data_IF_330288786049
#
_entry.id   IF_330288786049
#
_cell.length_a   1.000
_cell.length_b   1.000
_cell.length_c   1.000
_cell.angle_alpha   90.00
_cell.angle_beta   90.00
_cell.angle_gamma   90.00
#
_symmetry.space_group_name_H-M   'P 1'
#
loop_
_entity.id
_entity.type
_entity.pdbx_description
1 polymer ?
#
# COMPACT_ATOMS: atom_id res chain seq x y z
N UNK A 1 -4.22 5.45 -24.54
CA UNK A 1 -5.62 5.43 -24.60
C UNK A 1 -6.09 6.21 -26.45
N UNK A 2 -5.09 6.86 -27.07
CA UNK A 2 -5.19 7.47 -28.22
C UNK A 2 -5.20 6.58 -29.61
N UNK A 3 -4.83 5.54 -29.26
CA UNK A 3 -4.49 4.15 -30.44
C UNK A 3 -5.50 2.64 -29.79
N UNK A 4 -5.00 2.69 -28.32
CA UNK A 4 -5.63 1.81 -27.84
C UNK A 4 -6.27 1.98 -26.36
N UNK A 5 -8.07 1.95 -26.56
CA UNK A 5 -8.84 1.77 -25.68
C UNK A 5 -7.99 0.85 -24.47
N UNK A 6 -8.11 1.71 -23.34
CA UNK A 6 -7.87 0.31 -21.89
C UNK A 6 -8.83 -0.72 -21.76
N UNK A 7 -9.79 -0.48 -22.46
CA UNK A 7 -11.23 -2.01 -22.70
C UNK A 7 -10.60 -2.89 -23.19
N UNK A 8 -9.63 -2.56 -24.28
CA UNK A 8 -9.42 -3.22 -25.01
C UNK A 8 -7.95 -4.47 -24.85
N UNK A 9 -7.65 -3.52 -23.67
CA UNK A 9 -6.46 -4.60 -22.71
C UNK A 9 -6.12 -4.97 -21.62
N UNK A 10 -5.36 -5.82 -21.42
CA UNK A 10 -5.36 -6.26 -19.90
C UNK A 10 -3.71 -6.59 -19.81
N UNK A 11 -3.23 -6.74 -18.55
CA UNK A 11 -1.61 -6.50 -18.18
C UNK A 11 -1.90 -7.61 -17.00
N UNK A 12 -0.83 -8.05 -16.37
CA UNK A 12 -0.78 -8.74 -15.16
C UNK A 12 0.82 -8.61 -14.65
N UNK A 13 1.15 -7.80 -13.94
CA UNK A 13 2.39 -7.78 -13.60
C UNK A 13 3.33 -8.78 -12.27
N UNK A 14 3.94 -9.65 -12.45
CA UNK A 14 4.70 -10.60 -11.69
C UNK A 14 6.31 -9.86 -10.80
N UNK A 15 5.99 -10.33 -10.10
CA UNK A 15 7.29 -10.04 -9.05
C UNK A 15 8.22 -11.22 -8.96
N UNK A 16 9.92 -11.13 -10.06
CA UNK A 16 10.56 -12.71 -9.60
C UNK A 16 12.14 -11.83 -8.85
N UNK A 17 12.77 -12.12 -8.55
CA UNK A 17 14.57 -11.66 -8.14
C UNK A 17 15.23 -11.46 -9.65
N UNK A 18 16.11 -10.59 -9.01
CA UNK A 18 17.43 -10.63 -10.07
C UNK A 18 18.94 -11.31 -9.57
N UNK A 19 19.62 -11.49 -10.12
CA UNK A 19 20.90 -12.11 -9.47
C UNK A 19 21.36 -11.50 -7.97
N UNK A 20 21.54 -10.07 -8.44
CA UNK A 20 21.74 -8.66 -7.38
C UNK A 20 20.84 -9.04 -5.86
N UNK A 21 20.00 -9.90 -6.27
CA UNK A 21 19.21 -10.05 -4.37
C UNK A 21 20.08 -11.05 -3.39
N UNK A 22 21.38 -11.46 -3.59
CA UNK A 22 22.14 -12.22 -3.21
C UNK A 22 22.83 -13.66 -3.59
N UNK A 23 23.98 -13.61 -2.71
CA UNK A 23 24.71 -15.12 -3.33
C UNK A 23 23.85 -16.36 -3.28
N UNK A 24 22.24 -16.66 -2.71
CA UNK A 24 22.11 -17.53 -2.84
C UNK A 24 20.52 -16.88 -4.01
N UNK A 25 21.10 -17.01 -4.84
CA UNK A 25 19.88 -16.41 -5.83
C UNK A 25 18.55 -17.33 -6.47
N UNK A 26 19.56 -18.59 -6.37
CA UNK A 26 18.98 -19.83 -6.98
C UNK A 26 17.78 -20.57 -6.48
N UNK A 27 18.11 -20.41 -4.62
CA UNK A 27 17.24 -20.98 -3.72
C UNK A 27 16.53 -19.53 -3.59
N UNK A 28 16.43 -18.39 -3.49
CA UNK A 28 14.98 -16.85 -3.14
C UNK A 28 14.41 -17.05 -4.64
N UNK A 29 15.27 -17.87 -5.49
CA UNK A 29 14.06 -17.30 -7.10
C UNK A 29 13.09 -18.27 -7.03
N UNK A 30 13.54 -19.65 -6.51
CA UNK A 30 13.04 -21.17 -5.83
C UNK A 30 11.51 -20.91 -4.64
N UNK A 31 11.93 -20.33 -4.03
CA UNK A 31 11.25 -19.38 -2.99
C UNK A 31 10.04 -18.50 -3.30
N UNK A 32 10.53 -17.44 -4.07
CA UNK A 32 9.76 -16.51 -4.81
C UNK A 32 8.87 -17.11 -5.82
N UNK A 33 9.42 -18.14 -6.60
CA UNK A 33 8.34 -18.77 -8.15
C UNK A 33 7.46 -19.47 -6.69
N UNK A 34 7.60 -19.73 -5.32
CA UNK A 34 6.61 -20.51 -4.36
C UNK A 34 5.59 -19.48 -3.72
N UNK A 35 6.19 -18.30 -3.79
CA UNK A 35 5.53 -17.02 -3.44
C UNK A 35 4.18 -16.63 -4.37
N UNK A 36 4.69 -16.39 -5.22
CA UNK A 36 4.06 -16.19 -7.07
C UNK A 36 2.86 -17.13 -7.38
N UNK A 37 3.31 -18.57 -6.60
CA UNK A 37 2.48 -19.89 -7.10
C UNK A 37 1.71 -19.82 -5.79
N UNK A 38 1.00 -18.71 -5.00
CA UNK A 38 0.61 -19.84 -3.70
C UNK A 38 -1.17 -19.72 -4.22
N UNK A 39 -2.09 -21.25 -3.28
CA UNK A 39 -3.35 -20.90 -3.24
C UNK A 39 -4.18 -19.72 -3.23
N UNK A 40 -4.31 -19.20 -4.21
CA UNK A 40 -5.31 -17.91 -4.61
C UNK A 40 -6.21 -17.86 -3.60
N UNK A 41 -7.04 -19.41 -3.83
CA UNK A 41 -8.55 -19.47 -2.96
C UNK A 41 -8.55 -19.41 -1.60
N UNK A 42 -7.23 -20.12 -1.36
CA UNK A 42 -7.48 -19.79 -0.04
C UNK A 42 -6.87 -18.47 0.78
N UNK A 43 -6.17 -17.44 -0.33
CA UNK A 43 -6.23 -16.10 0.21
C UNK A 43 -7.23 -15.78 0.12
N UNK A 44 -8.28 -15.53 -0.78
CA UNK A 44 -9.29 -15.11 -0.99
C UNK A 44 -10.16 -15.27 -0.08
N UNK A 45 -10.53 -16.46 0.68
CA UNK A 45 -10.92 -16.80 1.76
C UNK A 45 -11.05 -15.91 3.25
N UNK A 46 -9.17 -16.31 3.20
CA UNK A 46 -8.87 -15.51 4.73
C UNK A 46 -8.96 -14.13 4.57
N UNK A 47 -8.77 -13.37 3.27
CA UNK A 47 -8.56 -12.14 2.67
C UNK A 47 -10.32 -11.40 2.98
N UNK A 48 -11.05 -11.94 2.91
CA UNK A 48 -12.70 -11.93 2.72
C UNK A 48 -13.17 -11.84 3.68
N UNK A 49 -12.65 -12.78 5.32
CA UNK A 49 -12.95 -12.58 6.47
C UNK A 49 -12.39 -11.05 7.38
N UNK A 50 -11.04 -10.75 6.41
CA UNK A 50 -10.78 -9.57 7.02
C UNK A 50 -11.51 -8.27 6.52
N UNK A 51 -12.23 -8.52 5.39
CA UNK A 51 -12.70 -7.44 4.35
C UNK A 51 -14.41 -7.24 5.23
N UNK A 52 -14.54 -8.65 5.32
CA UNK A 52 -16.17 -8.78 6.51
C UNK A 52 -15.84 -7.87 7.60
N UNK A 53 -14.50 -8.04 8.35
CA UNK A 53 -14.41 -7.55 9.60
C UNK A 53 -14.50 -5.89 9.37
N UNK A 54 -13.72 -5.29 8.29
CA UNK A 54 -13.46 -4.02 8.13
C UNK A 54 -14.46 -3.09 7.45
N UNK A 55 -15.34 -4.14 6.58
CA UNK A 55 -16.91 -3.21 5.88
C UNK A 55 -17.44 -2.66 7.34
N UNK A 56 -17.43 -3.45 8.27
CA UNK A 56 -18.56 -2.99 9.78
C UNK A 56 -17.77 -2.35 10.20
N UNK A 57 -16.59 -1.50 9.53
CA UNK A 57 -15.72 -0.23 10.49
C UNK A 57 -16.28 0.82 10.13
N UNK A 58 -16.36 2.09 10.19
CA UNK A 58 -15.79 3.94 9.88
C UNK A 58 -14.86 4.27 10.12
N UNK A 59 -14.12 3.50 10.63
CA UNK A 59 -12.34 3.73 10.60
C UNK A 59 -11.66 2.30 11.13
N UNK A 60 -10.49 3.04 10.48
CA UNK A 60 -9.10 1.80 10.87
C UNK A 60 -8.39 2.70 11.65
N UNK A 61 -7.76 2.07 13.15
CA UNK A 61 -6.63 3.16 13.97
C UNK A 61 -5.28 1.72 13.69
N UNK A 62 -4.48 2.32 13.51
CA UNK A 62 -3.35 1.38 13.23
C UNK A 62 -2.03 2.18 14.23
N UNK A 63 -1.76 0.96 15.53
CA UNK A 63 -1.04 1.37 16.49
C UNK A 63 0.34 0.94 16.81
N UNK A 64 1.67 1.51 16.56
CA UNK A 64 2.67 0.31 16.53
C UNK A 64 2.66 0.51 18.22
N UNK A 65 3.71 -0.64 18.08
CA UNK A 65 4.20 -1.29 19.58
C UNK A 65 5.63 -1.17 19.64
N UNK A 66 6.17 -1.05 21.09
CA UNK A 66 7.71 -0.47 21.69
C UNK A 66 7.97 0.88 21.41
N UNK A 67 9.14 0.70 20.33
CA UNK A 67 9.60 2.38 19.94
C UNK A 67 9.02 2.92 18.93
N UNK A 68 7.91 1.44 18.14
CA UNK A 68 7.24 2.20 16.84
C UNK A 68 6.04 3.67 17.14
N UNK A 69 5.86 4.68 16.81
CA UNK A 69 5.29 5.96 17.24
C UNK A 69 4.01 5.77 16.47
N UNK A 70 3.95 5.00 15.50
CA UNK A 70 2.57 4.64 14.48
C UNK A 70 1.15 4.70 15.34
N UNK A 71 0.79 5.65 15.27
CA UNK A 71 -0.57 6.58 15.44
C UNK A 71 -1.30 6.88 14.44
N UNK A 72 -2.11 6.15 13.47
CA UNK A 72 -2.91 6.64 12.71
C UNK A 72 -4.12 5.87 12.29
N UNK A 73 -4.78 7.08 12.83
CA UNK A 73 -6.44 6.76 12.05
C UNK A 73 -6.39 7.00 10.73
N UNK A 74 -7.62 6.31 10.01
CA UNK A 74 -7.46 5.94 8.41
C UNK A 74 -9.22 6.11 8.55
N UNK A 75 -10.19 7.17 7.81
CA UNK A 75 -11.43 7.16 7.76
C UNK A 75 -11.67 6.15 6.47
N UNK A 76 -12.49 5.66 6.73
CA UNK A 76 -12.95 4.60 5.79
C UNK A 76 -14.76 5.15 5.26
N UNK A 77 -14.80 4.89 3.70
CA UNK A 77 -16.23 5.21 3.14
C UNK A 77 -16.99 4.73 3.66
N UNK A 78 -18.38 4.66 3.36
CA UNK A 78 -19.68 4.50 4.60
C UNK A 78 -20.29 3.86 2.93
N UNK A 79 -20.70 1.93 3.78
CA UNK A 79 -21.50 1.54 2.50
C UNK A 79 -23.14 1.28 2.45
N UNK A 80 -23.63 2.36 1.58
CA UNK A 80 -24.96 2.25 1.39
C UNK A 80 -25.84 0.95 1.43
N UNK A 81 -24.99 -0.01 0.65
CA UNK A 81 -25.95 -1.17 0.34
C UNK A 81 -24.59 -2.51 0.60
N UNK A 82 -24.57 -2.95 1.89
CA UNK A 82 -23.49 -3.80 2.45
C UNK A 82 -23.94 -5.30 1.27
N UNK A 83 -24.89 -5.37 1.06
CA UNK A 83 -24.90 -7.21 0.48
C UNK A 83 -24.50 -6.70 -1.19
N UNK A 84 -24.07 -5.81 -1.53
CA UNK A 84 -23.60 -5.36 -2.83
C UNK A 84 -22.78 -4.59 -3.03
N UNK A 85 -22.12 -4.03 -2.25
CA UNK A 85 -21.01 -3.53 -2.01
C UNK A 85 -20.12 -3.56 -1.06
N UNK A 86 -18.62 -2.84 -1.07
CA UNK A 86 -17.33 -3.40 0.03
C UNK A 86 -16.72 -1.95 -0.43
N UNK A 87 -16.25 -1.57 0.91
CA UNK A 87 -14.40 -1.10 0.99
C UNK A 87 -13.24 -1.30 0.47
N UNK A 88 -13.18 -2.28 0.69
CA UNK A 88 -12.06 -3.01 0.66
C UNK A 88 -11.54 -4.07 -0.93
N UNK A 89 -10.56 -3.76 -1.59
CA UNK A 89 -9.90 -5.06 -2.62
C UNK A 89 -9.69 -5.88 -2.01
N UNK A 90 -10.21 -7.06 -2.46
CA UNK A 90 -9.36 -8.50 -2.00
C UNK A 90 -8.22 -8.85 -3.19
N UNK A 91 -7.50 -8.42 -3.12
CA UNK A 91 -6.44 -8.92 -4.37
C UNK A 91 -5.93 -10.49 -4.16
N UNK A 92 -6.65 -11.29 -5.29
CA UNK A 92 -6.14 -12.20 -5.05
C UNK A 92 -5.41 -12.72 -6.36
N UNK A 93 -4.18 -11.77 -7.08
CA UNK A 93 -3.48 -12.05 -8.56
C UNK A 93 -4.09 -12.14 -9.51
N UNK A 94 -5.06 -11.55 -9.61
CA UNK A 94 -5.68 -10.91 -11.28
C UNK A 94 -4.84 -10.18 -11.68
N UNK A 95 -4.28 -9.05 -11.54
CA UNK A 95 -3.61 -8.09 -11.89
C UNK A 95 -2.12 -8.53 -11.36
N UNK A 96 -1.91 -8.26 -10.13
CA UNK A 96 -0.67 -8.08 -9.55
C UNK A 96 -0.09 -9.79 -8.54
N UNK A 97 0.68 -10.49 -9.24
CA UNK A 97 1.37 -11.57 -8.34
C UNK A 97 2.35 -11.54 -7.78
N UNK A 98 2.69 -11.71 -6.34
CA UNK A 98 1.92 -12.78 -5.81
C UNK A 98 0.13 -12.03 -4.84
N UNK A 99 -0.33 -12.81 -4.75
CA UNK A 99 -1.57 -12.77 -3.80
C UNK A 99 -1.08 -12.41 -2.60
N UNK A 100 -1.76 -11.61 -1.71
CA UNK A 100 -1.53 -11.27 -0.21
C UNK A 100 -1.99 -10.55 0.18
N UNK A 101 -2.72 -9.48 0.03
CA UNK A 101 -3.61 -8.25 0.53
C UNK A 101 -4.82 -8.05 0.17
N UNK A 102 -5.10 -6.70 1.14
CA UNK A 102 -6.94 -6.21 1.09
C UNK A 102 -6.41 -4.85 1.23
N UNK A 103 -7.09 -4.29 0.07
CA UNK A 103 -6.25 -2.83 0.40
C UNK A 103 -7.80 -1.70 -0.17
N UNK A 104 -7.46 -0.54 0.33
CA UNK A 104 -8.82 0.73 -0.27
C UNK A 104 -8.62 1.81 -0.72
N UNK A 105 -9.03 2.61 -0.79
CA UNK A 105 -8.50 4.41 -1.29
C UNK A 105 -9.48 4.87 0.14
N UNK A 106 -8.42 5.73 0.99
CA UNK A 106 -9.39 6.06 2.13
C UNK A 106 -9.96 7.36 2.15
N UNK A 107 -11.24 8.31 2.68
CA UNK A 107 -11.30 9.42 3.08
C UNK A 107 -10.53 10.08 3.52
N UNK A 108 -10.32 11.19 2.80
CA UNK A 108 -8.98 11.71 3.62
C UNK A 108 -9.54 12.50 4.63
N UNK A 109 -10.74 13.19 4.66
CA UNK A 109 -11.09 14.18 5.58
C UNK A 109 -11.31 13.12 7.07
N UNK A 110 -10.84 13.47 8.34
CA UNK A 110 -10.76 13.08 9.39
C UNK A 110 -9.79 11.97 9.50
N UNK A 111 -8.55 11.56 8.73
CA UNK A 111 -7.55 10.68 8.40
C UNK A 111 -6.66 11.42 8.69
N UNK A 112 -5.99 11.18 9.88
CA UNK A 112 -5.33 12.17 10.77
C UNK A 112 -3.84 10.89 11.92
N UNK A 113 -2.80 11.57 11.93
CA UNK A 113 -2.09 10.61 12.83
C UNK A 113 -0.70 11.00 12.23
N UNK A 114 0.14 9.77 13.28
CA UNK A 114 1.92 9.69 12.68
C UNK A 114 2.02 8.34 12.40
N UNK A 115 2.59 8.27 11.11
CA UNK A 115 2.60 6.77 10.52
C UNK A 115 4.53 6.73 10.64
N UNK A 116 5.09 5.99 11.68
CA UNK A 116 6.25 5.68 11.86
C UNK A 116 6.96 4.57 11.35
N UNK A 117 7.86 4.22 10.86
CA UNK A 117 8.73 3.16 10.26
C UNK A 117 10.17 2.76 10.86
N UNK A 118 10.82 2.01 11.31
CA UNK A 118 11.80 2.45 11.99
C UNK A 118 12.73 2.14 11.26
N UNK A 119 13.13 1.02 9.97
CA UNK A 119 13.61 0.93 8.91
C UNK A 119 12.41 0.88 7.71
N UNK A 120 12.51 1.33 6.69
CA UNK A 120 11.80 0.82 4.74
C UNK A 120 12.87 1.29 4.05
N UNK A 121 12.74 0.56 2.97
CA UNK A 121 13.29 0.86 1.38
C UNK A 121 12.29 1.40 0.67
N UNK A 122 12.25 2.47 0.27
CA UNK A 122 11.49 2.67 -0.86
C UNK A 122 12.29 3.12 -1.81
N UNK A 123 11.96 2.74 -3.12
CA UNK A 123 12.63 2.26 -4.70
C UNK A 123 14.17 2.47 -4.27
N UNK A 124 14.64 1.39 -3.30
CA UNK A 124 16.07 0.90 -3.03
C UNK A 124 16.84 2.37 -2.10
N UNK A 125 16.42 3.43 -1.88
CA UNK A 125 16.58 4.12 -0.68
C UNK A 125 16.53 3.83 0.94
N UNK A 126 17.31 3.52 1.37
CA UNK A 126 17.09 3.39 2.70
C UNK A 126 16.32 4.53 3.70
N UNK A 127 15.06 4.51 4.24
CA UNK A 127 14.92 5.54 5.26
C UNK A 127 15.10 4.96 6.73
N UNK A 128 15.43 5.68 7.56
CA UNK A 128 15.81 5.23 9.81
C UNK A 128 14.62 6.19 10.06
N UNK A 129 14.06 5.49 11.04
CA UNK A 129 12.83 6.04 11.70
C UNK A 129 12.32 7.43 10.66
N UNK A 130 11.71 6.90 9.41
CA UNK A 130 10.88 7.43 8.60
C UNK A 130 9.18 7.76 9.45
N UNK A 131 9.21 9.05 9.54
CA UNK A 131 8.09 9.69 10.22
C UNK A 131 6.75 10.41 9.22
N UNK A 132 6.43 10.14 8.98
CA UNK A 132 5.08 11.23 8.18
C UNK A 132 3.92 11.40 9.01
N UNK A 133 3.55 12.64 9.27
CA UNK A 133 2.38 13.24 10.23
C UNK A 133 1.29 13.62 9.28
N UNK A 134 -0.21 12.91 9.24
CA UNK A 134 -1.39 13.53 8.55
C UNK A 134 -2.20 14.22 9.01
N UNK A 135 -3.09 14.77 8.03
CA UNK A 135 -4.02 15.82 8.96
C UNK A 135 -4.71 15.81 7.61
N UNK A 136 -6.11 15.69 8.07
CA UNK A 136 -7.11 15.42 6.72
C UNK A 136 -6.52 14.41 5.65
N UNK A 137 -5.88 13.28 5.67
CA UNK A 137 -5.34 12.50 4.91
C UNK A 137 -4.35 13.52 4.07
N UNK A 138 -3.58 14.21 4.44
CA UNK A 138 -2.46 14.97 3.82
C UNK A 138 -1.36 14.95 4.99
N UNK A 139 -0.18 15.00 4.51
CA UNK A 139 1.15 14.62 4.81
C UNK A 139 1.18 16.18 5.35
N UNK A 140 2.09 16.74 6.92
CA UNK A 140 1.40 17.88 6.91
C UNK A 140 3.50 18.03 7.69
N UNK A 141 3.69 17.31 8.40
CA UNK A 141 4.52 17.20 8.48
C UNK A 141 5.73 16.13 8.23
N UNK A 142 7.51 15.90 8.11
CA UNK A 142 8.00 14.58 7.76
C UNK A 142 9.64 14.99 8.39
N UNK A 143 9.90 13.60 9.29
CA UNK A 143 11.12 13.37 9.23
C UNK A 143 11.67 12.28 9.06
N UNK A 144 13.07 12.14 8.99
CA UNK A 144 13.69 10.48 9.70
C UNK A 144 15.38 10.75 9.70
N UNK A 145 15.87 9.82 9.87
CA UNK A 145 17.36 9.89 11.01
C UNK A 145 18.57 9.18 9.75
N UNK A 146 18.32 9.59 8.34
CA UNK A 146 19.28 8.87 7.84
C UNK A 146 20.71 10.11 7.87
N UNK A 147 20.41 11.16 8.57
CA UNK A 147 21.55 12.15 8.48
C UNK A 147 21.60 13.11 9.19
N UNK A 148 23.07 13.50 9.75
CA UNK A 148 22.57 14.52 11.30
C UNK A 148 22.45 15.63 11.17
N UNK A 149 21.95 16.25 9.91
CA UNK A 149 21.85 17.53 9.75
C UNK A 149 20.06 16.97 9.54
N UNK A 150 19.24 18.09 10.05
CA UNK A 150 17.67 18.07 10.31
C UNK A 150 17.09 18.49 8.30
N UNK A 151 18.07 19.62 7.99
CA UNK A 151 17.82 19.85 6.73
C UNK A 151 18.30 18.72 5.68
N UNK A 152 19.02 18.03 5.72
CA UNK A 152 19.60 16.84 4.40
C UNK A 152 17.95 16.17 4.85
N UNK A 153 17.99 15.59 6.30
CA UNK A 153 16.89 14.30 5.96
C UNK A 153 15.77 15.15 5.29
N UNK A 154 15.09 16.36 5.93
CA UNK A 154 13.55 16.59 4.95
C UNK A 154 14.17 16.55 3.44
N UNK A 155 15.10 17.41 2.85
CA UNK A 155 15.31 17.16 1.61
C UNK A 155 15.28 15.55 1.09
N UNK A 156 16.15 14.97 1.36
CA UNK A 156 16.07 13.44 1.52
C UNK A 156 14.47 12.91 1.06
N UNK A 157 13.35 13.19 2.15
CA UNK A 157 11.91 13.06 2.39
C UNK A 157 11.23 13.64 1.08
N UNK A 158 11.76 14.79 0.95
CA UNK A 158 10.80 15.88 -0.09
C UNK A 158 11.14 15.54 -1.36
N UNK A 159 12.67 14.87 -1.78
CA UNK A 159 12.64 14.90 -3.29
C UNK A 159 12.23 13.40 -3.40
N UNK A 160 12.57 12.25 -2.40
CA UNK A 160 12.18 10.62 -2.83
C UNK A 160 11.03 10.10 -2.52
N UNK A 161 10.42 10.92 -1.66
CA UNK A 161 8.96 10.28 -1.12
C UNK A 161 7.63 11.75 -1.45
N UNK A 162 7.94 12.68 -1.48
CA UNK A 162 6.60 13.46 -1.81
C UNK A 162 7.54 13.61 -3.52
N UNK A 163 8.54 13.18 -4.09
CA UNK A 163 8.45 13.46 -5.27
C UNK A 163 8.23 14.98 -5.89
N UNK A 164 9.07 16.07 -4.84
CA UNK A 164 9.30 17.74 -4.87
C UNK A 164 7.97 18.34 -4.95
N UNK A 165 6.46 17.31 -4.43
CA UNK A 165 5.33 17.98 -4.19
C UNK A 165 5.20 18.91 -2.56
N UNK A 166 4.60 19.68 -1.99
CA UNK A 166 4.18 20.23 -1.09
C UNK A 166 4.16 18.82 -0.03
N UNK A 167 3.17 18.67 -0.68
CA UNK A 167 2.36 17.73 0.34
C UNK A 167 1.81 16.48 -0.83
N UNK A 168 1.27 15.00 -0.19
CA UNK A 168 1.11 13.92 -0.77
C UNK A 168 -0.19 13.95 0.59
N UNK A 169 -1.46 13.41 -0.58
CA UNK A 169 -2.58 12.22 0.22
C UNK A 169 -2.03 11.39 0.68
N UNK A 170 -2.46 10.38 1.32
CA UNK A 170 -2.85 9.13 1.67
C UNK A 170 -3.71 8.59 0.83
N UNK A 171 -2.88 7.90 -0.21
CA UNK A 171 -3.88 6.69 -1.61
C UNK A 171 -3.97 5.67 -1.44
N UNK A 172 -3.53 4.89 -0.40
CA UNK A 172 -3.70 3.61 -0.04
C UNK A 172 -3.78 3.37 1.22
N UNK A 173 -4.33 2.87 1.76
CA UNK A 173 -4.46 1.64 3.23
C UNK A 173 -4.49 0.02 3.11
N UNK A 174 -3.52 -0.59 3.39
CA UNK A 174 -3.55 -1.75 2.86
C UNK A 174 -3.42 -3.09 4.20
N UNK A 175 -3.50 -3.79 4.31
CA UNK A 175 -3.09 -4.91 5.61
C UNK A 175 -2.72 -6.54 4.29
N UNK A 176 -1.24 -6.19 4.10
CA UNK A 176 -0.43 -7.41 3.16
C UNK A 176 -1.02 -8.74 4.17
N UNK A 177 -1.48 -9.94 4.00
CA UNK A 177 -1.22 -11.00 4.52
C UNK A 177 -0.63 -12.41 3.95
N UNK A 178 0.36 -11.69 3.14
CA UNK A 178 1.25 -12.80 2.70
C UNK A 178 2.42 -13.14 3.53
N UNK A 179 2.33 -14.10 4.31
CA UNK A 179 3.28 -14.69 5.70
C UNK A 179 4.34 -15.28 4.98
N UNK A 180 3.95 -15.84 3.91
CA UNK A 180 5.11 -16.74 2.83
C UNK A 180 6.44 -15.95 2.78
N UNK A 181 6.09 -14.82 2.18
CA UNK A 181 6.60 -13.57 1.75
C UNK A 181 7.24 -12.74 2.94
N UNK A 182 6.77 -12.98 3.95
CA UNK A 182 7.47 -12.27 4.96
C UNK A 182 8.29 -13.26 5.50
N UNK A 183 8.20 -14.82 6.04
CA UNK A 183 9.08 -15.65 6.41
C UNK A 183 10.31 -15.69 5.50
N UNK A 184 10.20 -15.60 3.85
CA UNK A 184 11.24 -15.62 3.15
C UNK A 184 12.32 -14.41 3.41
N UNK A 185 11.52 -13.53 3.23
CA UNK A 185 12.00 -12.05 3.70
C UNK A 185 12.88 -11.81 4.98
N UNK A 186 12.42 -12.93 5.57
CA UNK A 186 13.47 -12.42 7.51
C UNK A 186 14.46 -13.45 7.24
N UNK A 187 13.94 -15.06 6.33
CA UNK A 187 14.81 -16.28 6.18
C UNK A 187 16.22 -15.48 5.52
N UNK A 188 16.56 -15.20 4.25
CA UNK A 188 17.13 -14.21 3.89
C UNK A 188 17.96 -13.08 3.89
N UNK A 189 17.09 -12.73 4.82
CA UNK A 189 17.60 -11.16 5.24
C UNK A 189 17.77 -10.18 4.16
N UNK A 190 16.47 -10.36 3.00
CA UNK A 190 16.92 -10.05 2.00
C UNK A 190 15.36 -8.31 1.88
N UNK A 191 14.80 -8.04 2.60
CA UNK A 191 13.42 -7.50 2.72
C UNK A 191 13.66 -6.20 2.02
N UNK A 192 15.25 -5.46 2.32
CA UNK A 192 15.79 -4.20 1.62
C UNK A 192 15.78 -4.49 -0.29
N UNK A 193 15.55 -6.14 -0.32
CA UNK A 193 16.09 -6.31 -2.38
C UNK A 193 14.71 -6.74 -2.52
N UNK A 194 13.68 -7.56 -1.84
CA UNK A 194 12.55 -8.13 -2.97
C UNK A 194 11.70 -6.56 -3.46
N UNK A 195 11.31 -7.14 -4.43
CA UNK A 195 10.48 -6.85 -5.28
C UNK A 195 9.23 -5.77 -4.59
N UNK A 196 9.06 -4.56 -4.96
CA UNK A 196 7.61 -3.99 -4.32
C UNK A 196 6.40 -5.00 -4.06
N UNK A 197 6.06 -5.24 -5.24
CA UNK A 197 4.79 -6.23 -5.02
C UNK A 197 5.09 -7.36 -4.02
N UNK A 198 5.99 -7.97 -3.39
CA UNK A 198 6.32 -8.62 -2.77
C UNK A 198 6.30 -8.16 -1.08
N UNK A 199 6.97 -6.96 -1.21
CA UNK A 199 7.55 -6.34 -0.06
C UNK A 199 6.25 -5.83 0.82
N UNK A 200 5.64 -4.90 -0.27
CA UNK A 200 4.15 -4.61 0.24
C UNK A 200 3.15 -5.26 0.96
N UNK A 201 3.06 -6.69 0.28
CA UNK A 201 2.09 -7.74 0.85
C UNK A 201 2.60 -8.65 2.04
N UNK A 202 3.91 -7.90 2.47
CA UNK A 202 4.18 -8.86 4.02
C UNK A 202 3.98 -7.95 5.33
N UNK A 203 3.04 -6.84 5.11
CA UNK A 203 2.69 -6.16 6.36
C UNK A 203 1.69 -5.02 6.26
N UNK A 204 0.86 -4.67 7.38
CA UNK A 204 0.28 -3.32 6.59
C UNK A 204 1.10 -2.18 5.80
N UNK A 205 0.54 -1.95 4.91
CA UNK A 205 1.62 -0.51 4.29
C UNK A 205 0.54 0.30 3.76
N UNK A 206 0.90 1.62 3.30
CA UNK A 206 0.51 2.65 3.24
C UNK A 206 0.85 3.35 1.83
N UNK A 207 0.30 3.67 1.03
CA UNK A 207 0.87 4.85 0.04
C UNK A 207 0.60 6.03 0.59
N UNK A 208 1.39 7.08 0.03
CA UNK A 208 1.18 8.35 -0.64
C UNK A 208 1.54 8.68 -1.95
N UNK A 209 0.54 9.59 -2.14
CA UNK A 209 -0.05 9.46 -3.76
C UNK A 209 -1.19 9.44 -4.25
N UNK A 210 -0.98 9.11 -5.82
CA UNK A 210 -1.97 8.34 -6.42
C UNK A 210 -2.48 7.52 -5.55
N UNK A 211 -4.27 7.12 -5.87
CA UNK A 211 -4.76 6.08 -5.45
C UNK A 211 -4.46 4.70 -6.31
N UNK A 212 -4.81 3.79 -5.41
CA UNK A 212 -4.56 2.43 -6.56
C UNK A 212 -4.81 1.92 -7.96
N UNK A 213 -6.33 2.94 -8.02
CA UNK A 213 -7.62 3.39 -9.06
C UNK A 213 -7.14 4.68 -10.28
N UNK A 214 -5.86 5.16 -9.73
CA UNK A 214 -5.32 6.15 -10.88
C UNK A 214 -5.34 6.13 -12.22
N UNK A 215 -6.60 6.80 -12.88
CA UNK A 215 -7.07 7.21 -14.36
C UNK A 215 -7.80 5.66 -14.95
N UNK A 216 -8.66 4.84 -13.67
CA UNK A 216 -9.36 3.99 -14.09
C UNK A 216 -10.60 3.86 -12.66
N UNK A 217 -10.58 5.10 -11.79
CA UNK A 217 -11.81 5.03 -11.16
C UNK A 217 -12.87 4.84 -11.59
N UNK A 218 -13.03 5.43 -12.29
CA UNK A 218 -14.82 5.26 -13.39
C UNK A 218 -14.93 3.95 -13.74
N UNK A 219 -14.35 2.96 -13.77
CA UNK A 219 -14.54 1.61 -14.25
C UNK A 219 -14.74 0.47 -12.87
N UNK A 220 -15.97 0.24 -12.85
CA UNK A 220 -16.47 -0.61 -11.70
C UNK A 220 -15.42 -1.78 -11.89
N UNK A 221 -15.15 -1.76 -10.40
CA UNK A 221 -14.36 -3.55 -10.19
C UNK A 221 -15.41 -3.96 -9.17
N UNK A 222 -14.77 -5.20 -8.80
CA UNK A 222 -15.43 -6.15 -8.10
C UNK A 222 -15.11 -7.41 -7.44
N UNK A 223 -14.91 -7.53 -6.23
CA UNK A 223 -14.35 -8.57 -5.20
C UNK A 223 -14.97 -10.14 -5.87
N UNK A 224 -14.11 -10.80 -5.62
CA UNK A 224 -14.68 -12.79 -6.07
C UNK A 224 -16.33 -12.84 -5.84
N UNK A 225 -16.44 -12.01 -4.69
CA UNK A 225 -17.69 -12.63 -3.93
C UNK A 225 -18.80 -11.82 -4.96
N UNK A 226 -18.78 -10.53 -5.72
CA UNK A 226 -19.32 -10.22 -6.39
C UNK A 226 -19.79 -8.98 -6.08
N UNK A 227 -19.54 -8.37 -4.61
CA UNK A 227 -19.82 -6.60 -4.50
C UNK A 227 -18.85 -5.37 -4.85
N UNK A 228 -19.22 -5.16 -5.64
CA UNK A 228 -19.01 -3.74 -6.11
C UNK A 228 -17.57 -3.13 -5.32
N UNK A 229 -16.35 -2.83 -5.11
CA UNK A 229 -15.40 -1.78 -4.70
C UNK A 229 -15.53 -0.19 -5.10
N UNK A 230 -16.30 0.28 -3.92
CA UNK A 230 -17.12 1.35 -4.02
C UNK A 230 -15.44 2.28 -3.45
N UNK A 231 -14.75 2.18 -2.66
CA UNK A 231 -13.36 3.25 -2.56
C UNK A 231 -12.17 2.97 -3.06
N UNK A 232 -12.87 3.79 -4.35
CA UNK A 232 -11.93 3.70 -5.80
C UNK A 232 -11.36 5.40 -5.64
N UNK A 233 -12.11 6.44 -5.14
CA UNK A 233 -11.70 7.75 -5.03
C UNK A 233 -11.34 8.12 -3.88
N UNK A 234 -10.82 9.64 -3.59
CA UNK A 234 -10.95 9.99 -2.45
C UNK A 234 -10.92 11.25 -2.66
N UNK A 235 -10.99 12.52 -1.98
CA UNK A 235 -11.70 14.01 -2.28
C UNK A 235 -10.11 14.27 -3.38
N UNK A 236 -8.84 14.07 -3.69
CA UNK A 236 -8.59 14.70 -4.46
C UNK A 236 -8.10 13.76 -5.71
N UNK A 237 -8.71 12.88 -5.78
CA UNK A 237 -9.05 12.10 -7.59
C UNK A 237 -10.00 12.45 -7.50
N UNK A 238 -11.06 12.66 -6.97
CA UNK A 238 -12.04 13.42 -7.68
C UNK A 238 -12.17 14.29 -8.40
N UNK A 239 -11.04 15.46 -8.23
CA UNK A 239 -10.99 16.83 -8.58
C UNK A 239 -10.46 16.33 -10.03
N UNK A 240 -9.98 14.77 -10.44
CA UNK A 240 -10.23 14.89 -11.98
C UNK A 240 -11.03 15.12 -12.95
N UNK A 241 -12.60 15.19 -12.53
CA UNK A 241 -13.32 15.66 -12.74
C UNK A 241 -13.86 17.37 -13.24
N UNK A 242 -12.94 18.11 -13.07
CA UNK A 242 -12.92 19.46 -13.03
C UNK A 242 -11.66 19.71 -14.02
N UNK A 243 -10.35 18.91 -13.08
CA UNK A 243 -8.77 19.33 -13.65
C UNK A 243 -8.23 17.80 -13.17
N UNK A 244 -7.44 17.34 -14.14
CA UNK A 244 -6.67 15.97 -14.08
C UNK A 244 -5.12 16.49 -13.25
N UNK A 245 -5.34 17.66 -13.83
CA UNK A 245 -3.39 18.68 -12.66
C UNK A 245 -3.98 18.49 -11.41
N UNK A 246 -5.17 18.60 -11.28
CA UNK A 246 -4.97 18.59 -9.50
C UNK A 246 -5.21 17.66 -8.77
N UNK A 247 -5.32 16.05 -9.79
CA UNK A 247 -6.04 15.65 -8.84
C UNK A 247 -4.56 13.86 -8.96
N UNK A 248 -3.66 14.26 -10.01
CA UNK A 248 -2.84 13.35 -10.16
C UNK A 248 -1.22 13.57 -10.06
N UNK A 249 -1.08 13.13 -8.85
CA UNK A 249 0.48 13.37 -8.44
C UNK A 249 1.93 12.76 -9.54
N UNK A 250 1.38 11.34 -10.20
CA UNK A 250 2.12 10.89 -10.63
C UNK A 250 3.48 9.98 -9.92
N UNK A 251 2.86 9.66 -8.95
CA UNK A 251 3.64 9.23 -7.97
C UNK A 251 2.28 8.11 -6.82
N UNK A 252 3.33 6.98 -6.67
CA UNK A 252 2.52 5.65 -5.45
C UNK A 252 3.84 5.22 -4.78
N UNK A 253 3.59 5.36 -3.16
CA UNK A 253 4.93 5.53 -2.56
C UNK A 253 4.81 4.40 -1.74
N UNK A 254 4.85 2.97 -1.81
CA UNK A 254 4.00 1.85 -0.51
C UNK A 254 5.08 2.06 0.75
N UNK A 255 5.05 2.51 1.68
CA UNK A 255 5.24 2.51 2.93
C UNK A 255 4.60 1.75 4.02
N UNK A 256 5.88 -0.11 4.05
CA UNK A 256 5.11 -1.21 5.10
C UNK A 256 5.76 -0.97 6.53
N UNK A 257 5.20 -1.46 7.00
CA UNK A 257 5.21 -1.16 8.57
C UNK A 257 5.52 -2.89 8.76
N UNK A 258 7.02 -3.33 9.19
CA UNK A 258 7.11 -4.81 9.35
C UNK A 258 5.60 -4.98 10.84
N UNK A 259 5.60 -6.47 10.76
CA UNK A 259 4.59 -6.92 11.89
C UNK A 259 5.00 -7.05 13.44
N UNK A 260 6.61 -6.81 13.54
CA UNK A 260 7.21 -6.96 15.15
C UNK A 260 6.70 -5.26 15.35
N UNK A 261 6.82 -4.57 14.83
CA UNK A 261 6.44 -3.09 14.88
C UNK A 261 4.80 -2.87 15.11
N UNK A 262 3.85 -3.58 14.63
CA UNK A 262 2.36 -3.33 15.15
C UNK A 262 2.27 -3.93 15.86
N UNK A 263 1.21 -3.29 17.25
CA UNK A 263 1.11 -3.29 18.27
C UNK A 263 -0.65 -4.35 17.66
N UNK A 264 -1.27 -5.36 18.67
CA UNK A 264 -2.34 -6.03 18.78
C UNK A 264 -3.06 -4.58 18.96
N UNK A 265 -4.41 -4.68 18.33
CA UNK A 265 -6.11 -4.07 18.40
C UNK A 265 -6.38 -4.89 19.63
#
# INVERSE_FOLDING_TARGET
>A
NRYIKGEERSFTIVAYPVPEIGERYREIFDDVIRINTLDAGLYERVQQTIIDALDRGVYVRVKGKGANQTDLKIQLHELNDPEKETIFENCVADVNIPVGEVFTSPVLSGTEGVLHVSRVYLNELQYIDLKLTFADGKITDYTCANFEKEEENRKYIYDNVLHNHETLPLGEFAIGTNTTAYVTGKKYQIEDKMPILIAEKTGPHFAVGDTCYSWSEDIKVYNPNGKEIIARDNEISLLRKEDPAKAYFQCHTDITIPYEEIGRA
#
